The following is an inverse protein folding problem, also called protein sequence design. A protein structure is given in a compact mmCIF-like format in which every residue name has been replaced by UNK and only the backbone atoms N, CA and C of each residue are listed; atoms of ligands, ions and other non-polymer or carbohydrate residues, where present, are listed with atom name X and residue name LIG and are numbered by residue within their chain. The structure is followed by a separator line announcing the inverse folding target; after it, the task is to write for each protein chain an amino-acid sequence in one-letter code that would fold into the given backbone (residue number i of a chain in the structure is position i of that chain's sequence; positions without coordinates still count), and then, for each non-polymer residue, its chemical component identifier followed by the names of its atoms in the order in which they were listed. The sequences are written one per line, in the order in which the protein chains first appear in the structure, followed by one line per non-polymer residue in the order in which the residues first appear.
data_IF_595974543740
#
_entry.id   IF_595974543740
#
_cell.length_a   1.000
_cell.length_b   1.000
_cell.length_c   1.000
_cell.angle_alpha   90.00
_cell.angle_beta   90.00
_cell.angle_gamma   90.00
#
_symmetry.space_group_name_H-M   'P 1'
#
loop_
_entity.id
_entity.type
_entity.pdbx_description
1 polymer ?
#
# COMPACT_ATOMS: atom_id res chain seq x y z
N UNK A 1 -3.90 -6.39 16.98
CA UNK A 1 -2.36 -6.11 16.87
C UNK A 1 -2.54 -4.51 15.79
N UNK A 2 -1.48 -3.44 16.82
CA UNK A 2 -1.78 -2.45 16.16
C UNK A 2 -0.56 -1.78 15.54
N UNK A 3 -0.80 -1.31 14.24
CA UNK A 3 0.56 -0.81 13.80
C UNK A 3 0.69 0.75 13.17
N UNK A 4 1.80 1.03 13.47
CA UNK A 4 1.31 2.77 13.07
C UNK A 4 2.60 3.02 11.58
N UNK A 5 2.35 3.58 10.76
CA UNK A 5 2.69 3.40 9.81
C UNK A 5 3.58 5.50 9.57
N UNK A 6 4.23 5.33 9.02
CA UNK A 6 4.60 7.04 8.87
C UNK A 6 4.62 7.36 10.30
N UNK A 7 5.69 7.51 10.79
CA UNK A 7 5.61 8.60 11.68
C UNK A 7 5.17 10.01 11.62
N UNK A 8 5.51 10.52 10.46
CA UNK A 8 4.74 11.75 10.05
C UNK A 8 3.50 12.23 10.00
N UNK A 9 2.83 10.75 8.99
CA UNK A 9 1.74 11.06 8.56
C UNK A 9 0.85 10.10 9.74
N UNK A 10 1.11 9.60 10.65
CA UNK A 10 0.71 8.74 11.94
C UNK A 10 -0.33 8.31 11.23
N UNK A 11 -0.45 7.05 10.20
CA UNK A 11 -1.48 6.25 10.38
C UNK A 11 -1.58 4.80 10.96
N UNK A 12 -2.51 4.53 11.63
CA UNK A 12 -3.31 3.81 12.46
C UNK A 12 -3.53 2.28 11.65
N UNK A 13 -3.46 1.08 11.66
CA UNK A 13 -3.73 0.42 11.05
C UNK A 13 -3.79 -0.87 11.80
N UNK A 14 -4.83 -1.36 12.10
CA UNK A 14 -5.34 -2.66 13.07
C UNK A 14 -5.45 -3.53 12.15
N UNK A 15 -4.56 -4.63 12.76
CA UNK A 15 -4.40 -6.02 12.21
C UNK A 15 -5.51 -7.02 13.30
N UNK A 16 -5.96 -7.52 12.41
CA UNK A 16 -6.70 -9.29 13.72
C UNK A 16 -6.53 -10.34 12.68
N UNK A 17 -6.03 -11.76 13.27
CA UNK A 17 -5.62 -12.44 12.73
C UNK A 17 -6.94 -13.81 12.89
N UNK A 18 -7.54 -13.47 12.39
CA UNK A 18 -9.14 -14.04 12.15
C UNK A 18 -9.23 -15.94 12.20
N UNK A 19 -8.04 -16.38 11.50
CA UNK A 19 -8.03 -17.78 10.77
C UNK A 19 -7.19 -18.25 10.19
N UNK A 20 -6.38 -19.29 10.95
CA UNK A 20 -5.29 -20.09 10.77
C UNK A 20 -5.56 -21.47 9.71
N UNK A 21 -5.30 -21.57 8.44
CA UNK A 21 -5.67 -22.42 7.52
C UNK A 21 -4.23 -22.98 7.01
N UNK A 22 -4.31 -24.59 7.61
CA UNK A 22 -3.10 -25.39 6.42
C UNK A 22 -4.00 -26.50 5.43
N UNK A 23 -3.35 -25.60 4.04
CA UNK A 23 -3.46 -26.16 3.15
C UNK A 23 -2.15 -26.55 2.18
N UNK A 24 -2.34 -27.84 2.39
CA UNK A 24 -1.07 -28.32 1.15
C UNK A 24 -0.66 -28.20 -0.08
N UNK A 25 -2.55 -27.81 -0.41
CA UNK A 25 -2.77 -27.80 -2.01
C UNK A 25 -2.81 -26.37 -2.23
N UNK A 26 -2.64 -25.48 -1.79
CA UNK A 26 -2.27 -23.70 -1.65
C UNK A 26 -1.28 -23.61 -2.51
N UNK A 27 -1.25 -22.82 -3.90
CA UNK A 27 0.18 -22.82 -4.30
C UNK A 27 0.46 -21.47 -3.66
N UNK A 28 1.79 -21.41 -3.15
CA UNK A 28 2.51 -20.47 -2.98
C UNK A 28 2.61 -19.05 -3.67
N UNK A 29 2.43 -19.14 -4.83
CA UNK A 29 2.94 -18.10 -5.61
C UNK A 29 1.31 -17.21 -5.45
N UNK A 30 0.28 -17.50 -5.18
CA UNK A 30 -0.72 -16.96 -5.08
C UNK A 30 -0.99 -16.13 -3.71
N UNK A 31 0.28 -16.19 -2.78
CA UNK A 31 -0.02 -15.88 -1.60
C UNK A 31 1.26 -14.73 -1.41
N UNK A 32 0.58 -13.38 -1.01
CA UNK A 32 -0.38 -13.33 -0.44
C UNK A 32 -1.50 -12.39 -1.15
N UNK A 33 -2.78 -12.24 -1.08
CA UNK A 33 -3.61 -12.21 -1.73
C UNK A 33 -4.65 -11.54 -1.20
N UNK A 34 -5.20 -10.11 -1.62
CA UNK A 34 -7.01 -10.12 -1.04
C UNK A 34 -7.47 -10.47 -1.17
N UNK A 35 -8.71 -11.05 -0.12
CA UNK A 35 -10.04 -11.98 -0.74
C UNK A 35 -11.43 -10.79 -0.53
N UNK A 36 -11.20 -9.67 -0.25
CA UNK A 36 -12.55 -8.99 0.02
C UNK A 36 -11.79 -7.43 0.80
N UNK A 37 -12.66 -6.15 0.30
CA UNK A 37 -12.17 -5.22 0.82
C UNK A 37 -12.94 -4.18 0.03
N UNK A 38 -12.96 -2.39 1.23
CA UNK A 38 -14.00 -1.95 0.41
C UNK A 38 -13.16 -0.25 1.02
N UNK A 39 -13.30 0.65 0.34
CA UNK A 39 -12.65 1.88 0.69
C UNK A 39 -11.09 1.77 -0.07
N UNK A 40 -10.78 3.02 0.11
CA UNK A 40 -9.59 3.52 -0.37
C UNK A 40 -8.66 3.18 0.31
N UNK A 41 -6.73 3.76 0.14
CA UNK A 41 -6.36 2.84 1.00
C UNK A 41 -5.50 4.27 1.49
N UNK A 42 -4.22 4.42 2.23
CA UNK A 42 -3.12 5.14 2.03
C UNK A 42 -2.77 6.20 1.09
N UNK A 43 -3.11 7.48 1.01
CA UNK A 43 -2.30 8.27 0.17
C UNK A 43 -0.94 8.58 0.96
N UNK A 44 -0.09 8.21 0.29
CA UNK A 44 1.25 8.54 0.84
C UNK A 44 2.12 10.14 0.81
N UNK A 45 2.11 10.33 1.98
CA UNK A 45 2.89 12.19 2.29
C UNK A 45 1.74 12.87 2.21
N UNK A 46 0.45 12.40 2.49
CA UNK A 46 -0.66 13.20 2.47
C UNK A 46 -1.06 14.31 3.38
N UNK A 47 -0.26 13.65 4.98
CA UNK A 47 -0.52 14.37 6.50
C UNK A 47 -1.69 13.70 6.97
N UNK A 48 -1.61 12.27 7.04
CA UNK A 48 -2.30 11.23 7.98
C UNK A 48 -3.46 11.33 7.05
N UNK A 49 -4.18 11.27 8.24
CA UNK A 49 -5.86 11.08 8.01
C UNK A 49 -6.88 12.77 8.10
N UNK A 50 -6.21 13.94 8.71
CA UNK A 50 -6.49 15.17 8.33
C UNK A 50 -5.83 15.49 6.95
N UNK A 51 -5.00 15.05 6.54
CA UNK A 51 -4.64 15.58 5.02
C UNK A 51 -5.11 14.69 4.38
N UNK A 52 -5.98 13.98 4.22
CA UNK A 52 -6.75 12.72 3.51
C UNK A 52 -8.03 13.57 3.81
N UNK A 53 -8.18 13.89 4.61
CA UNK A 53 -9.90 14.61 4.70
C UNK A 53 -9.77 16.00 3.83
N UNK A 54 -8.61 16.43 4.16
CA UNK A 54 -8.72 18.07 3.42
C UNK A 54 -8.30 17.59 1.80
N UNK A 55 -7.88 16.85 1.16
CA UNK A 55 -7.34 16.44 -0.05
C UNK A 55 -9.34 15.85 -0.85
N UNK A 56 -9.95 15.21 0.44
CA UNK A 56 -11.20 15.01 -0.04
C UNK A 56 -11.93 15.71 -0.64
N UNK A 57 -12.00 16.81 0.44
CA UNK A 57 -13.43 17.97 0.55
C UNK A 57 -12.80 18.56 -0.96
N UNK A 58 -11.57 19.23 -1.06
CA UNK A 58 -11.00 19.80 -2.20
C UNK A 58 -11.38 18.91 -3.73
N UNK A 59 -11.21 18.01 -3.78
CA UNK A 59 -12.01 16.83 -4.76
C UNK A 59 -13.46 17.16 -5.12
N UNK A 60 -14.26 17.18 -4.17
CA UNK A 60 -15.90 17.92 -3.53
C UNK A 60 -16.08 18.94 -4.32
N UNK A 61 -15.04 19.72 -4.38
CA UNK A 61 -15.52 21.08 -5.21
C UNK A 61 -14.54 21.04 -6.30
N UNK A 62 -13.87 20.55 -6.84
CA UNK A 62 -13.28 19.91 -8.42
C UNK A 62 -12.95 21.44 -9.14
N UNK A 63 -12.57 22.56 -7.73
CA UNK A 63 -12.19 23.67 -8.58
C UNK A 63 -11.13 24.79 -7.91
N UNK A 64 -10.71 25.55 -8.13
CA UNK A 64 -9.70 26.58 -7.86
C UNK A 64 -8.24 25.59 -7.69
N UNK A 65 -7.20 26.54 -7.48
CA UNK A 65 -5.58 26.28 -7.71
C UNK A 65 -5.64 25.05 -6.82
N UNK A 66 -5.94 24.95 -5.09
CA UNK A 66 -5.35 23.40 -4.10
C UNK A 66 -5.72 22.24 -5.33
N UNK A 67 -6.96 22.50 -5.88
CA UNK A 67 -7.67 21.12 -6.82
C UNK A 67 -6.49 21.13 -7.36
N UNK A 68 -6.44 22.32 -8.88
CA UNK A 68 -5.29 21.70 -9.49
C UNK A 68 -3.52 21.39 -9.13
N UNK A 69 -3.61 21.81 -7.85
CA UNK A 69 -2.22 21.07 -7.31
C UNK A 69 -2.61 20.02 -7.10
N UNK A 70 -3.77 19.67 -6.62
CA UNK A 70 -3.78 17.99 -5.98
C UNK A 70 -3.72 17.17 -7.03
N UNK A 71 -4.37 17.61 -8.31
CA UNK A 71 -4.74 16.87 -9.25
C UNK A 71 -2.81 16.56 -10.02
N UNK A 72 -2.54 17.30 -9.84
CA UNK A 72 -1.19 17.16 -10.55
C UNK A 72 -0.26 16.30 -9.61
N UNK A 73 -0.16 16.61 -7.96
CA UNK A 73 0.45 15.55 -7.34
C UNK A 73 0.21 14.11 -7.60
N UNK A 74 -1.21 14.06 -7.46
CA UNK A 74 -1.98 12.48 -7.58
C UNK A 74 -1.60 12.28 -8.64
N UNK A 75 -1.61 12.84 -9.71
CA UNK A 75 -1.83 12.52 -11.26
C UNK A 75 -3.35 11.95 -11.53
N UNK A 76 -4.16 12.34 -10.77
CA UNK A 76 -5.62 11.94 -11.41
C UNK A 76 -6.57 13.33 -11.03
N UNK A 77 -7.52 13.40 -11.35
CA UNK A 77 -8.74 14.66 -11.51
C UNK A 77 -9.93 13.81 -10.72
N UNK A 78 -9.81 12.76 -10.11
CA UNK A 78 -11.39 12.15 -9.49
C UNK A 78 -10.45 11.46 -8.16
N UNK A 79 -10.82 11.55 -6.96
CA UNK A 79 -10.71 10.65 -5.82
C UNK A 79 -12.37 10.15 -5.38
N UNK A 80 -12.38 8.83 -5.43
CA UNK A 80 -13.13 8.12 -4.66
C UNK A 80 -12.78 7.09 -3.57
N UNK A 81 -13.11 8.12 -2.27
CA UNK A 81 -12.42 6.94 -1.32
C UNK A 81 -13.52 5.86 -0.71
N UNK A 82 -14.48 5.75 -1.36
CA UNK A 82 -15.10 4.28 -1.31
C UNK A 82 -15.28 3.59 -2.29
N UNK A 83 -14.31 3.76 -3.33
CA UNK A 83 -13.92 2.41 -4.10
C UNK A 83 -12.68 1.40 -3.26
N UNK A 84 -13.05 0.04 -4.06
CA UNK A 84 -11.69 -0.53 -4.02
C UNK A 84 -12.26 -1.53 -4.74
N UNK A 85 -10.80 -1.58 -5.57
CA UNK A 85 -10.35 -2.49 -6.67
C UNK A 85 -9.48 -3.66 -6.06
N UNK A 86 -10.03 -4.97 -6.08
CA UNK A 86 -9.21 -6.20 -5.39
C UNK A 86 -8.28 -6.56 -6.44
N UNK A 87 -8.65 -6.57 -8.33
CA UNK A 87 -7.89 -6.90 -9.05
C UNK A 87 -6.18 -5.46 -8.55
N UNK A 88 -6.56 -4.98 -8.83
CA UNK A 88 -5.41 -3.62 -8.81
C UNK A 88 -4.57 -4.06 -6.95
N UNK A 89 -5.24 -4.12 -6.58
CA UNK A 89 -4.62 -4.78 -4.86
C UNK A 89 -3.73 -5.86 -5.16
N UNK A 90 -4.47 -6.83 -6.00
CA UNK A 90 -3.95 -8.60 -6.02
C UNK A 90 -2.58 -7.99 -6.81
N UNK A 91 -2.96 -7.13 -7.93
CA UNK A 91 -1.41 -7.03 -8.88
C UNK A 91 -0.21 -6.35 -8.39
N UNK A 92 -0.32 -5.21 -7.52
CA UNK A 92 0.30 -4.54 -6.27
C UNK A 92 1.19 -5.80 -5.43
N UNK A 93 0.12 -6.41 -4.64
CA UNK A 93 0.80 -7.70 -3.88
C UNK A 93 1.76 -8.41 -4.85
N UNK A 94 1.47 -8.97 -5.72
CA UNK A 94 2.47 -9.56 -6.88
C UNK A 94 3.91 -9.23 -7.30
N UNK A 95 4.02 -7.82 -7.15
CA UNK A 95 5.09 -7.10 -7.03
C UNK A 95 5.96 -6.63 -5.55
N UNK A 96 5.45 -7.54 -4.76
CA UNK A 96 6.54 -7.43 -3.49
C UNK A 96 7.48 -8.49 -3.67
N UNK A 97 8.25 -8.89 -3.16
CA UNK A 97 9.86 -9.62 -4.00
C UNK A 97 9.78 -10.33 -3.10
N UNK A 98 10.03 -12.01 -2.99
CA UNK A 98 10.16 -12.77 -2.40
C UNK A 98 11.33 -13.11 -1.22
N UNK A 99 12.21 -12.26 -1.54
CA UNK A 99 13.21 -11.87 -0.85
C UNK A 99 13.11 -11.59 0.72
N UNK A 100 11.80 -10.91 0.88
CA UNK A 100 11.50 -10.42 2.53
C UNK A 100 11.25 -12.05 2.80
N UNK A 101 10.86 -12.82 2.13
CA UNK A 101 10.41 -14.01 3.11
C UNK A 101 11.32 -14.99 3.63
N UNK A 102 12.53 -14.43 2.23
CA UNK A 102 14.19 -15.45 2.61
C UNK A 102 14.19 -14.73 3.82
N UNK A 103 14.46 -13.18 4.19
CA UNK A 103 15.33 -12.71 5.24
C UNK A 103 14.62 -13.11 6.62
N UNK A 104 13.26 -12.51 6.60
CA UNK A 104 12.51 -12.65 7.56
C UNK A 104 11.62 -14.07 8.28
N UNK A 105 11.59 -14.76 7.33
CA UNK A 105 10.93 -16.15 7.49
C UNK A 105 11.80 -17.35 7.75
N UNK A 106 12.94 -17.30 6.86
CA UNK A 106 13.67 -18.50 6.79
C UNK A 106 15.63 -17.94 7.94
N UNK A 107 15.47 -16.34 7.76
CA UNK A 107 16.59 -15.95 8.69
C UNK A 107 17.83 -16.00 7.36
N UNK A 108 17.93 -15.68 6.51
CA UNK A 108 18.39 -15.99 5.52
C UNK A 108 19.43 -14.83 5.14
N UNK A 109 20.27 -14.81 5.44
CA UNK A 109 21.06 -13.25 4.89
C UNK A 109 20.81 -12.80 3.23
N UNK A 110 20.66 -11.39 3.26
CA UNK A 110 20.61 -11.57 1.79
C UNK A 110 21.59 -11.04 1.11
N UNK A 111 22.40 -11.23 0.11
CA UNK A 111 23.57 -11.24 -1.01
C UNK A 111 22.91 -9.35 -1.66
N UNK A 112 24.29 -9.07 -1.82
CA UNK A 112 25.05 -7.56 -1.90
C UNK A 112 23.60 -7.80 -3.66
N UNK A 113 23.44 -8.44 -4.43
CA UNK A 113 22.86 -8.84 -5.79
C UNK A 113 21.45 -8.40 -5.33
N UNK A 114 20.78 -9.30 -4.27
CA UNK A 114 19.54 -9.22 -4.00
C UNK A 114 19.40 -7.79 -3.36
N UNK A 115 19.91 -7.01 -2.28
CA UNK A 115 20.41 -5.53 -2.05
C UNK A 115 20.34 -4.47 -2.94
N UNK A 116 20.99 -4.63 -4.22
CA UNK A 116 21.08 -3.90 -5.47
C UNK A 116 19.84 -4.24 -5.84
N UNK A 117 19.26 -5.09 -6.45
CA UNK A 117 17.52 -5.32 -6.86
C UNK A 117 16.63 -4.64 -6.06
N UNK A 118 16.97 -4.73 -4.66
CA UNK A 118 15.50 -3.80 -4.07
C UNK A 118 15.86 -2.58 -4.24
N UNK A 119 17.46 -1.71 -4.10
CA UNK A 119 17.49 -0.45 -4.43
C UNK A 119 17.24 -0.14 -5.52
N UNK A 120 17.24 -0.41 -6.83
CA UNK A 120 17.09 -0.26 -8.41
C UNK A 120 15.55 -0.51 -8.25
N UNK A 121 14.86 -1.58 -7.58
CA UNK A 121 13.16 -1.54 -8.23
C UNK A 121 12.36 -0.75 -7.37
N UNK A 122 12.70 -0.16 -5.93
CA UNK A 122 12.06 0.16 -4.54
C UNK A 122 12.37 1.74 -4.35
N UNK A 123 13.57 1.91 -4.08
CA UNK A 123 13.92 3.25 -3.97
C UNK A 123 14.00 4.22 -4.44
N UNK A 124 14.38 3.96 -5.77
CA UNK A 124 14.81 5.24 -6.93
C UNK A 124 13.07 5.42 -7.45
N UNK A 125 11.84 5.51 -6.71
CA UNK A 125 10.99 5.63 -6.99
C UNK A 125 10.41 6.58 -5.96
N UNK A 126 11.32 6.34 -5.03
CA UNK A 126 10.74 7.64 -3.76
C UNK A 126 11.36 8.84 -4.33
#
# INVERSE_FOLDING_TARGET
MNFNYDYGDDWSIRLALEKIIVDKDLPGKELPRVIAGEGDGIIEDCGGVYGLEEIARVFKKKKGKQYEDFCEWLGRSDLDLEAFDIDDANIRLKKIPRIYTDIYEYRISPTQKSIDFLERKYMKRL
#
